data_IF_384133717700
#
_entry.id   IF_384133717700
#
_cell.length_a   1.000
_cell.length_b   1.000
_cell.length_c   1.000
_cell.angle_alpha   90.00
_cell.angle_beta   90.00
_cell.angle_gamma   90.00
#
_symmetry.space_group_name_H-M   'P 1'
#
loop_
_entity.id
_entity.type
_entity.pdbx_description
1 polymer ?
#
# COMPACT_ATOMS: atom_id res chain seq x y z
N UNK A 1 -21.65 15.00 9.46
CA UNK A 1 -19.83 14.62 9.93
C UNK A 1 -19.25 14.01 8.93
N UNK A 2 -19.74 13.05 8.15
CA UNK A 2 -19.36 12.32 6.53
C UNK A 2 -18.56 13.43 5.56
N UNK A 3 -19.24 14.84 5.58
CA UNK A 3 -18.71 15.72 4.66
C UNK A 3 -17.48 16.37 5.26
N UNK A 4 -17.03 15.94 6.03
CA UNK A 4 -15.65 16.60 6.36
C UNK A 4 -14.40 15.54 6.04
N UNK A 5 -14.93 14.13 5.21
CA UNK A 5 -13.96 13.56 4.92
C UNK A 5 -13.82 13.52 3.93
N UNK A 6 -15.13 13.66 3.13
CA UNK A 6 -15.32 14.12 1.53
C UNK A 6 -14.93 15.28 0.96
N UNK A 7 -14.53 16.51 2.10
CA UNK A 7 -13.61 17.78 1.95
C UNK A 7 -12.23 17.45 2.15
N UNK A 8 -11.72 16.65 2.93
CA UNK A 8 -10.33 16.70 2.77
C UNK A 8 -9.77 15.90 1.95
N UNK A 9 -10.71 15.13 1.46
CA UNK A 9 -10.25 14.27 0.26
C UNK A 9 -10.02 15.26 -1.08
N UNK A 10 -11.03 16.03 -1.13
CA UNK A 10 -10.55 17.23 -2.30
C UNK A 10 -9.69 17.97 -1.94
N UNK A 11 -9.37 18.83 -0.72
CA UNK A 11 -8.28 19.27 -0.48
C UNK A 11 -7.10 18.40 -0.97
N UNK A 12 -7.25 17.33 -0.74
CA UNK A 12 -6.18 16.40 -1.35
C UNK A 12 -5.83 16.55 -2.27
N UNK A 13 -6.89 15.99 -3.73
CA UNK A 13 -6.93 16.35 -4.76
C UNK A 13 -6.48 17.55 -5.41
N UNK A 14 -6.56 18.69 -4.52
CA UNK A 14 -6.36 20.25 -4.76
C UNK A 14 -4.76 19.77 -5.10
N UNK A 15 -3.99 19.84 -3.78
CA UNK A 15 -2.40 19.40 -3.06
C UNK A 15 -1.76 18.71 -4.06
N UNK A 16 -2.36 17.59 -4.41
CA UNK A 16 -2.12 16.75 -5.26
C UNK A 16 -1.47 17.29 -6.82
N UNK A 17 -3.01 18.09 -7.18
CA UNK A 17 -2.69 18.72 -8.23
C UNK A 17 -2.28 19.75 -8.92
N UNK A 18 -1.75 21.09 -7.80
CA UNK A 18 -1.11 21.71 -7.71
C UNK A 18 0.99 21.50 -7.63
N UNK A 19 0.75 20.55 -7.28
CA UNK A 19 2.45 19.30 -7.57
C UNK A 19 2.87 18.44 -8.13
N UNK A 20 1.63 18.49 -9.47
CA UNK A 20 1.41 17.07 -10.20
C UNK A 20 3.02 16.55 -10.83
N UNK A 21 3.56 17.98 -11.25
CA UNK A 21 4.67 17.59 -12.46
C UNK A 21 5.74 17.00 -11.55
N UNK A 22 5.92 17.42 -10.04
CA UNK A 22 6.98 17.56 -9.12
C UNK A 22 6.97 15.74 -8.03
N UNK A 23 5.97 15.59 -8.32
CA UNK A 23 5.23 14.40 -7.61
C UNK A 23 6.31 13.11 -7.49
N UNK A 24 6.34 12.35 -6.86
CA UNK A 24 7.33 11.32 -6.85
C UNK A 24 6.77 10.00 -5.77
N UNK A 25 7.21 8.90 -5.80
CA UNK A 25 6.39 8.02 -4.64
C UNK A 25 6.58 8.45 -3.66
N UNK A 26 7.57 8.43 -3.20
CA UNK A 26 8.28 9.04 -1.69
C UNK A 26 7.04 10.48 -1.36
N UNK A 27 7.31 11.28 -1.70
CA UNK A 27 6.64 11.97 -1.74
C UNK A 27 4.77 12.18 -1.56
N UNK A 28 4.38 11.09 -2.39
CA UNK A 28 2.74 11.00 -2.74
C UNK A 28 2.93 9.94 -1.19
N UNK A 29 3.49 8.78 -0.98
CA UNK A 29 3.64 8.12 0.65
C UNK A 29 2.92 9.16 1.58
N UNK A 30 4.02 9.78 1.54
CA UNK A 30 4.23 11.05 2.35
C UNK A 30 2.56 12.15 2.77
N UNK A 31 2.30 12.35 1.09
CA UNK A 31 1.22 13.04 1.33
C UNK A 31 0.14 12.33 2.14
N UNK A 32 -0.25 11.04 1.65
CA UNK A 32 -1.25 9.95 2.14
C UNK A 32 -1.30 10.04 3.61
N UNK A 33 -0.07 9.89 3.90
CA UNK A 33 -0.04 9.42 5.34
C UNK A 33 -0.22 10.73 6.15
N UNK A 34 0.41 12.09 5.87
CA UNK A 34 0.01 13.17 6.93
C UNK A 34 -1.52 13.26 6.46
N UNK A 35 -2.37 12.64 5.32
CA UNK A 35 -3.63 13.26 5.35
C UNK A 35 -4.88 11.80 6.33
N UNK A 36 -4.08 10.66 6.07
CA UNK A 36 -4.31 9.61 6.57
C UNK A 36 -3.89 10.38 8.65
N UNK A 37 -3.04 11.12 9.31
CA UNK A 37 -3.04 11.88 10.37
C UNK A 37 -4.26 12.60 10.52
N UNK A 38 -4.89 13.15 9.70
CA UNK A 38 -5.68 14.19 9.51
C UNK A 38 -6.92 13.45 9.82
N UNK A 39 -7.13 12.39 9.30
CA UNK A 39 -8.31 11.40 9.64
C UNK A 39 -8.27 10.91 10.99
N UNK A 40 -7.12 10.63 11.47
CA UNK A 40 -7.10 9.92 12.87
C UNK A 40 -7.76 10.48 13.79
N UNK A 41 -7.20 12.56 13.84
CA UNK A 41 -7.73 13.63 14.68
C UNK A 41 -9.54 13.42 14.71
N UNK A 42 -10.08 13.08 13.92
CA UNK A 42 -11.41 13.55 13.72
C UNK A 42 -12.43 12.61 14.74
N UNK A 43 -12.79 13.36 15.78
CA UNK A 43 -13.46 12.86 16.83
C UNK A 43 -14.76 12.39 16.57
N UNK A 44 -14.80 11.12 15.68
CA UNK A 44 -16.26 10.53 15.34
C UNK A 44 -15.63 9.37 15.62
N UNK A 45 -16.46 8.49 16.16
CA UNK A 45 -16.46 7.13 16.73
C UNK A 45 -16.45 6.18 15.08
N UNK A 46 -17.19 6.26 14.51
CA UNK A 46 -17.37 5.72 12.88
C UNK A 46 -15.84 5.65 12.55
N UNK A 47 -15.29 7.05 12.06
CA UNK A 47 -13.99 7.40 11.24
C UNK A 47 -12.59 6.76 12.04
N UNK A 48 -12.99 6.77 13.41
CA UNK A 48 -11.94 6.24 14.36
C UNK A 48 -11.92 4.57 13.91
N UNK A 49 -13.14 3.80 14.05
CA UNK A 49 -12.83 2.70 13.61
C UNK A 49 -12.27 2.34 12.30
N UNK A 50 -12.73 2.73 11.23
CA UNK A 50 -12.35 3.28 9.73
C UNK A 50 -10.87 3.38 10.12
N UNK A 51 -10.64 4.18 10.42
CA UNK A 51 -9.17 4.72 10.45
C UNK A 51 -7.93 3.25 11.17
N UNK A 52 -8.59 2.66 12.29
CA UNK A 52 -8.36 1.41 12.63
C UNK A 52 -8.10 0.53 11.63
N UNK A 53 -8.80 0.29 11.22
CA UNK A 53 -9.40 -0.81 10.45
C UNK A 53 -8.43 -0.72 9.05
N UNK A 54 -8.20 0.59 8.46
CA UNK A 54 -7.53 0.60 7.22
C UNK A 54 -6.04 1.46 7.52
N UNK A 55 -5.74 2.02 8.30
CA UNK A 55 -4.62 3.33 8.31
C UNK A 55 -3.38 3.04 9.46
N UNK A 56 -4.30 2.34 10.58
CA UNK A 56 -3.35 2.68 11.88
C UNK A 56 -1.91 1.51 11.49
N UNK A 57 -1.99 0.92 10.83
CA UNK A 57 -0.87 -0.30 9.91
C UNK A 57 0.55 0.46 9.80
N UNK A 58 -0.02 1.63 9.16
CA UNK A 58 0.74 2.57 8.34
C UNK A 58 1.75 3.37 8.88
N UNK A 59 0.85 3.92 10.68
CA UNK A 59 1.78 4.70 11.13
C UNK A 59 3.21 4.65 11.71
N UNK A 60 3.70 3.09 11.51
CA UNK A 60 4.65 2.87 12.80
C UNK A 60 5.92 2.31 11.34
N UNK A 61 5.63 2.89 10.27
CA UNK A 61 6.26 2.10 8.98
C UNK A 61 7.50 3.10 8.39
N UNK A 62 8.77 2.18 8.68
CA UNK A 62 9.92 3.45 8.19
C UNK A 62 9.50 2.96 6.70
N UNK A 63 9.18 4.18 5.85
CA UNK A 63 9.15 4.29 4.70
C UNK A 63 10.39 4.41 3.93
N UNK A 64 11.42 4.46 4.21
CA UNK A 64 12.46 4.55 3.61
C UNK A 64 13.47 3.65 3.74
N UNK A 65 12.89 2.78 4.39
CA UNK A 65 13.08 1.03 4.39
C UNK A 65 12.28 0.29 3.67
N UNK A 66 11.31 0.83 3.26
CA UNK A 66 10.16 0.13 2.76
C UNK A 66 10.17 0.34 0.71
N UNK A 67 10.09 1.50 1.12
CA UNK A 67 9.54 2.27 0.02
C UNK A 67 10.69 1.45 -1.47
N UNK A 68 10.28 0.86 -2.39
CA UNK A 68 11.37 0.45 -3.79
C UNK A 68 11.13 1.32 -4.57
N UNK A 69 12.65 2.46 -4.73
CA UNK A 69 12.95 3.48 -5.91
C UNK A 69 13.01 2.89 -7.06
N UNK A 70 13.30 1.64 -7.22
CA UNK A 70 14.17 0.78 -8.30
C UNK A 70 13.85 1.27 -9.89
N UNK A 71 14.85 1.31 -11.18
CA UNK A 71 14.65 1.54 -12.08
C UNK A 71 13.05 1.07 -13.03
N UNK A 72 13.00 -0.64 -12.02
CA UNK A 72 11.57 -1.23 -12.73
C UNK A 72 10.91 -1.36 -11.73
N UNK A 73 9.75 -1.11 -11.25
CA UNK A 73 8.50 -1.10 -10.12
C UNK A 73 7.25 -1.35 -11.25
N UNK A 74 6.22 -2.02 -10.36
CA UNK A 74 4.50 -2.57 -10.84
C UNK A 74 3.84 -1.90 -11.10
N UNK A 75 4.26 -0.91 -10.39
CA UNK A 75 3.06 0.33 -10.37
C UNK A 75 3.48 1.56 -11.37
N UNK A 76 2.04 2.26 -12.21
CA UNK A 76 2.37 3.58 -12.38
C UNK A 76 2.25 4.41 -11.78
N UNK A 77 3.18 5.53 -11.42
CA UNK A 77 2.58 6.81 -10.44
C UNK A 77 1.56 7.42 -10.68
N UNK A 78 2.27 8.03 -12.62
CA UNK A 78 1.10 8.63 -13.48
C UNK A 78 -0.44 8.05 -13.23
N UNK A 79 -0.83 7.20 -13.33
CA UNK A 79 -2.22 6.22 -13.07
C UNK A 79 -2.53 5.94 -11.63
N UNK A 80 -1.98 6.06 -10.96
CA UNK A 80 -2.30 6.23 -9.40
C UNK A 80 -2.76 7.71 -9.21
N UNK A 81 -2.26 8.66 -9.65
CA UNK A 81 -2.53 9.99 -9.33
C UNK A 81 -3.79 10.32 -10.41
N UNK A 82 -3.76 9.83 -11.53
CA UNK A 82 -4.83 10.11 -12.13
C UNK A 82 -6.18 9.75 -12.19
N UNK A 83 -6.15 8.27 -11.81
CA UNK A 83 -7.14 7.54 -11.99
C UNK A 83 -7.74 7.46 -10.36
N UNK A 84 -6.61 6.19 -9.60
CA UNK A 84 -6.89 6.30 -8.19
C UNK A 84 -7.50 7.65 -7.25
N UNK A 85 -6.67 8.73 -7.58
CA UNK A 85 -6.98 9.95 -6.84
C UNK A 85 -7.59 10.90 -7.56
N UNK A 86 -7.12 11.64 -8.63
CA UNK A 86 -7.77 13.25 -9.38
C UNK A 86 -9.07 12.82 -9.72
N UNK A 87 -9.53 11.64 -10.41
CA UNK A 87 -10.48 11.22 -11.04
C UNK A 87 -11.14 10.37 -10.34
N UNK A 88 -11.02 10.07 -9.46
CA UNK A 88 -12.13 9.08 -8.27
C UNK A 88 -13.13 9.71 -7.75
N UNK A 89 -13.77 8.55 -8.23
CA UNK A 89 -15.48 9.03 -7.75
C UNK A 89 -15.87 8.35 -6.45
N UNK A 90 -16.10 9.33 -5.22
CA UNK A 90 -16.15 8.84 -3.68
C UNK A 90 -17.22 9.11 -3.08
N UNK A 91 -18.87 8.70 -3.67
CA UNK A 91 -20.02 8.78 -3.18
C UNK A 91 -20.11 9.06 -1.42
N UNK A 92 -19.01 8.14 -1.04
CA UNK A 92 -19.99 7.81 0.99
C UNK A 92 -18.19 8.12 1.28
N UNK A 93 -18.12 8.57 2.48
CA UNK A 93 -17.29 9.42 3.39
C UNK A 93 -16.14 8.03 3.62
N UNK A 94 -16.82 6.46 3.33
CA UNK A 94 -15.75 5.52 3.89
C UNK A 94 -14.29 5.00 2.61
N UNK A 95 -15.12 5.60 0.91
CA UNK A 95 -14.41 5.06 0.18
C UNK A 95 -12.80 6.25 0.16
N UNK A 96 -12.63 7.15 0.75
CA UNK A 96 -11.66 7.92 0.69
C UNK A 96 -10.22 6.93 1.33
N UNK A 97 -11.03 6.69 2.57
CA UNK A 97 -9.78 5.82 3.85
C UNK A 97 -9.55 4.68 3.02
N UNK A 98 -10.42 3.93 2.70
CA UNK A 98 -10.12 2.49 1.66
C UNK A 98 -9.57 2.81 0.64
N UNK A 99 -9.81 3.68 -0.33
CA UNK A 99 -8.87 3.99 -1.40
C UNK A 99 -7.36 4.56 -1.18
N UNK A 100 -7.30 5.73 0.07
CA UNK A 100 -5.83 5.66 0.63
C UNK A 100 -4.76 4.66 0.97
N UNK A 101 -5.58 3.61 1.56
CA UNK A 101 -5.64 2.11 1.96
C UNK A 101 -4.99 1.45 0.74
N UNK A 102 -5.43 1.33 -0.11
CA UNK A 102 -5.07 0.58 -1.10
C UNK A 102 -3.60 1.21 -2.46
N UNK A 103 -3.78 2.38 -2.18
CA UNK A 103 -2.89 3.03 -3.06
C UNK A 103 -1.34 2.87 -2.08
N UNK A 104 -1.49 3.36 -0.74
CA UNK A 104 -0.42 3.23 0.41
C UNK A 104 0.55 1.72 0.32
N UNK A 105 -0.74 0.40 -0.19
CA UNK A 105 -1.00 -0.83 -0.01
C UNK A 105 0.52 -0.70 -1.40
N UNK A 106 -0.33 -0.44 -2.24
CA UNK A 106 0.05 -0.52 -4.24
C UNK A 106 1.54 -0.16 -4.53
N UNK A 107 2.14 0.80 -3.44
CA UNK A 107 3.17 1.56 -3.41
C UNK A 107 4.31 0.98 -2.31
N UNK A 108 3.68 0.70 -1.50
CA UNK A 108 4.43 -0.34 -0.65
C UNK A 108 4.87 -1.30 -0.60
N UNK A 109 4.28 -2.48 -0.87
CA UNK A 109 4.26 -3.65 -1.15
C UNK A 109 4.76 -3.47 -2.74
N UNK A 110 6.36 -4.74 -2.18
CA UNK A 110 7.04 -5.00 -3.32
C UNK A 110 6.70 -6.28 -4.07
N UNK A 111 6.43 -6.18 -5.23
CA UNK A 111 5.78 -7.01 -6.01
C UNK A 111 7.20 -7.80 -6.89
N UNK A 112 7.57 -9.36 -6.45
CA UNK A 112 8.47 -9.77 -6.98
C UNK A 112 8.00 -10.11 -8.49
N UNK A 113 8.86 -10.61 -9.37
CA UNK A 113 8.58 -11.53 -10.76
C UNK A 113 8.12 -12.71 -10.49
N UNK A 114 8.22 -13.59 -9.24
CA UNK A 114 7.81 -14.32 -8.94
C UNK A 114 6.01 -14.72 -9.44
N UNK A 115 5.43 -15.45 -10.63
CA UNK A 115 4.21 -16.02 -10.47
C UNK A 115 3.96 -16.77 -9.36
N UNK A 116 2.63 -16.54 -9.07
CA UNK A 116 2.03 -17.46 -8.00
C UNK A 116 1.41 -18.67 -8.69
N UNK A 117 1.59 -19.89 -7.79
CA UNK A 117 1.90 -21.18 -7.90
C UNK A 117 0.34 -21.98 -7.42
N UNK A 118 -0.42 -20.76 -7.36
CA UNK A 118 -2.04 -21.25 -7.11
C UNK A 118 -2.58 -20.84 -8.45
N UNK A 119 -2.65 -20.09 -8.83
CA UNK A 119 -3.25 -19.53 -10.21
C UNK A 119 -2.37 -19.70 -11.70
N UNK A 120 -1.12 -19.13 -11.22
CA UNK A 120 -0.79 -18.43 -12.67
C UNK A 120 -0.51 -17.28 -12.94
N UNK A 121 -1.66 -16.46 -12.76
CA UNK A 121 -2.43 -15.18 -13.10
C UNK A 121 -1.78 -14.03 -12.71
N UNK A 122 -0.96 -14.07 -11.54
CA UNK A 122 -0.53 -12.65 -11.04
C UNK A 122 1.18 -13.52 -10.96
N UNK A 123 1.99 -12.25 -9.99
CA UNK A 123 3.09 -12.01 -9.30
C UNK A 123 3.14 -11.62 -8.11
N UNK A 124 4.08 -12.01 -7.42
CA UNK A 124 3.51 -12.27 -5.77
C UNK A 124 4.25 -11.31 -5.65
N UNK A 125 3.51 -10.45 -4.16
CA UNK A 125 3.96 -9.26 -3.46
C UNK A 125 4.47 -10.41 -2.45
N UNK A 126 5.98 -9.35 -1.99
CA UNK A 126 6.27 -9.71 -0.76
C UNK A 126 6.37 -8.96 1.00
N UNK A 127 5.87 -10.08 1.40
CA UNK A 127 6.11 -9.83 3.02
C UNK A 127 7.44 -10.33 3.80
N UNK A 128 7.15 -9.85 4.80
CA UNK A 128 8.12 -10.62 6.15
C UNK A 128 7.39 -10.34 7.27
N UNK A 129 7.51 -12.10 8.06
CA UNK A 129 6.98 -11.94 9.33
C UNK A 129 7.38 -11.11 10.72
N UNK A 130 6.69 -10.61 11.50
CA UNK A 130 6.57 -9.60 12.15
C UNK A 130 8.10 -10.68 13.35
N UNK A 131 9.32 -9.43 13.56
CA UNK A 131 10.05 -9.77 14.45
C UNK A 131 10.95 -10.79 13.75
N UNK A 132 11.16 -11.57 12.61
CA UNK A 132 11.57 -12.53 12.07
C UNK A 132 12.27 -11.76 10.54
N UNK A 133 12.93 -12.43 9.91
CA UNK A 133 13.51 -12.46 8.84
C UNK A 133 12.74 -13.25 7.53
N UNK A 134 11.44 -14.38 7.86
CA UNK A 134 11.44 -15.04 7.11
C UNK A 134 10.47 -14.39 5.89
N UNK A 135 10.91 -14.58 5.11
CA UNK A 135 9.65 -13.92 4.00
C UNK A 135 8.62 -15.04 3.71
N UNK A 136 7.62 -14.02 2.83
CA UNK A 136 6.45 -14.55 2.66
C UNK A 136 6.06 -14.08 1.42
N UNK A 137 5.51 -14.30 0.76
CA UNK A 137 4.64 -14.38 -1.18
C UNK A 137 3.26 -14.39 -0.73
N UNK A 138 2.60 -13.17 -1.56
CA UNK A 138 1.18 -13.17 -1.22
C UNK A 138 0.69 -13.32 -3.21
N UNK A 139 -0.37 -13.76 -3.71
CA UNK A 139 -1.20 -13.47 -4.13
C UNK A 139 -2.14 -12.32 -4.52
N UNK A 140 -2.39 -11.24 -5.16
CA UNK A 140 -2.73 -9.69 -4.71
C UNK A 140 -4.82 -10.57 -5.59
N UNK A 141 -4.68 -11.73 -6.43
CA UNK A 141 -5.91 -12.18 -6.92
C UNK A 141 -6.67 -13.38 -6.28
N UNK A 142 -5.36 -14.49 -5.74
CA UNK A 142 -6.37 -15.81 -5.61
C UNK A 142 -5.72 -15.82 -3.51
N UNK A 143 -4.98 -14.99 -3.03
CA UNK A 143 -4.83 -14.49 -1.96
C UNK A 143 -3.38 -15.86 -1.38
N UNK A 144 -3.52 -16.71 -1.84
CA UNK A 144 -2.56 -17.59 -1.84
C UNK A 144 -1.06 -17.13 -1.26
N UNK A 145 -1.02 -17.89 -0.02
CA UNK A 145 0.36 -17.65 0.78
C UNK A 145 1.34 -18.49 0.89
N UNK A 146 2.38 -17.90 0.61
CA UNK A 146 3.57 -19.08 0.23
C UNK A 146 5.09 -18.76 0.92
N UNK A 147 5.55 -19.16 1.17
CA UNK A 147 7.32 -19.08 1.90
C UNK A 147 7.88 -19.12 1.14
N UNK A 148 9.35 -19.18 1.34
CA UNK A 148 10.94 -18.72 0.51
C UNK A 148 10.72 -20.69 -0.35
N UNK A 149 10.26 -21.08 0.35
CA UNK A 149 10.59 -23.08 -0.30
C UNK A 149 9.53 -23.17 -0.89
N UNK A 150 8.05 -22.42 -1.09
CA UNK A 150 6.69 -22.31 -1.85
C UNK A 150 6.03 -23.49 -1.57
N UNK A 151 6.20 -23.48 0.37
CA UNK A 151 5.39 -23.79 1.39
C UNK A 151 4.05 -23.47 1.13
N UNK A 152 2.87 -23.55 1.38
CA UNK A 152 1.37 -22.89 1.24
C UNK A 152 1.59 -22.80 2.74
N UNK A 153 0.82 -21.37 3.50
CA UNK A 153 0.60 -21.54 4.49
C UNK A 153 -0.93 -21.10 4.85
N UNK A 154 -1.66 -21.01 5.79
CA UNK A 154 -2.86 -20.02 5.90
C UNK A 154 -2.48 -18.68 6.63
N UNK A 155 -3.17 -17.57 6.60
CA UNK A 155 -3.06 -16.15 6.43
C UNK A 155 -3.98 -15.99 8.41
N UNK A 156 -4.42 -17.10 9.01
CA UNK A 156 -4.49 -17.09 10.38
C UNK A 156 -2.78 -17.16 11.45
N UNK A 157 -1.93 -17.63 11.09
CA UNK A 157 -1.02 -18.17 11.38
C UNK A 157 0.36 -16.97 11.27
N UNK A 158 0.30 -15.88 10.51
CA UNK A 158 1.26 -14.76 10.66
C UNK A 158 1.17 -13.78 10.61
N UNK A 159 1.82 -13.19 11.23
CA UNK A 159 1.35 -11.42 11.21
C UNK A 159 2.60 -10.87 10.37
N UNK A 160 2.10 -10.74 9.21
CA UNK A 160 2.57 -9.96 8.01
C UNK A 160 3.20 -8.33 7.84
N UNK A 161 3.72 -8.38 7.70
CA UNK A 161 4.16 -6.93 7.32
C UNK A 161 5.35 -6.25 6.15
N UNK A 162 5.15 -5.48 5.52
CA UNK A 162 6.04 -5.16 4.10
C UNK A 162 7.60 -5.51 4.41
N UNK A 163 8.08 -6.63 3.50
CA UNK A 163 9.43 -6.76 3.30
C UNK A 163 10.30 -5.27 3.06
N UNK A 164 11.54 -4.87 3.67
CA UNK A 164 12.62 -4.46 3.45
C UNK A 164 13.30 -4.22 2.55
N UNK A 165 13.49 -2.80 1.95
CA UNK A 165 13.98 -3.01 0.74
C UNK A 165 15.62 -3.43 0.23
N UNK A 166 16.63 -3.44 1.91
CA UNK A 166 17.71 -3.99 2.38
C UNK A 166 17.06 -5.73 2.32
N UNK A 167 16.30 -5.85 2.64
CA UNK A 167 16.27 -7.77 2.89
C UNK A 167 15.73 -8.12 0.95
N UNK A 168 14.90 -7.36 0.48
CA UNK A 168 14.45 -7.45 -0.83
C UNK A 168 15.77 -8.09 -1.72
N UNK A 169 16.78 -6.90 -1.34
CA UNK A 169 18.22 -7.15 -2.27
C UNK A 169 19.15 -7.82 -1.55
N UNK A 170 19.21 -8.00 0.01
CA UNK A 170 20.11 -9.52 -0.02
C UNK A 170 19.74 -10.50 -0.61
N UNK A 171 18.33 -10.76 -0.81
CA UNK A 171 17.52 -11.99 -0.96
C UNK A 171 17.68 -12.22 -2.47
N UNK A 172 18.16 -11.13 -3.42
CA UNK A 172 18.05 -10.95 -4.60
C UNK A 172 16.85 -11.49 -5.61
N UNK A 173 15.72 -11.01 -4.74
CA UNK A 173 14.17 -11.01 -5.06
C UNK A 173 13.97 -9.31 -6.46
N UNK A 174 13.86 -10.20 -7.57
CA UNK A 174 13.40 -9.34 -8.43
C UNK A 174 12.21 -8.68 -8.96
N UNK A 175 11.89 -7.16 -9.25
CA UNK A 175 10.89 -6.59 -9.37
C UNK A 175 10.25 -7.17 -10.53
N UNK A 176 8.57 -7.33 -9.97
CA UNK A 176 7.66 -7.73 -11.22
C UNK A 176 7.86 -6.58 -12.31
N UNK A 177 8.05 -6.93 -13.85
CA UNK A 177 7.64 -5.82 -14.84
C UNK A 177 6.65 -5.65 -14.76
N UNK A 178 6.07 -3.87 -15.27
CA UNK A 178 4.77 -3.21 -15.30
C UNK A 178 4.23 -4.01 -16.81
#
# INVERSE_FOLDING_TARGET
>A
MSHIILRKWEQLKDKIKEDENDLNSNSLVYILLDWAKEIKSIKDIQIKQLYKDFLERYEDLNIENILYTGNVIWYSLEEIIKFDILNSNVDYYQRPIVKTRDILFNILAFKSDKECPCCGDDNLRVFVERNSERLFYECDICLCLVDENGTKHEHLETTLTFASVSLIKSKNIKPSPI
#
